data_IF_354168025611
#
_entry.id   IF_354168025611
#
_cell.length_a   1.000
_cell.length_b   1.000
_cell.length_c   1.000
_cell.angle_alpha   90.00
_cell.angle_beta   90.00
_cell.angle_gamma   90.00
#
_symmetry.space_group_name_H-M   'P 1'
#
loop_
_entity.id
_entity.type
_entity.pdbx_description
1 polymer ?
#
# COMPACT_ATOMS: atom_id res chain seq x y z
N UNK A 1 8.68 12.22 5.75
CA UNK A 1 9.10 12.96 4.72
C UNK A 1 8.25 11.71 3.69
N UNK A 2 7.67 11.40 2.71
CA UNK A 2 6.77 10.90 1.89
C UNK A 2 7.99 9.68 1.35
N UNK A 3 7.99 8.53 1.53
CA UNK A 3 8.84 7.67 0.95
C UNK A 3 8.63 6.64 -0.06
N UNK A 4 7.37 6.49 0.13
CA UNK A 4 6.02 5.79 -1.02
C UNK A 4 4.96 6.21 -1.27
N UNK A 5 4.60 6.83 -2.26
CA UNK A 5 3.26 6.69 -2.52
C UNK A 5 2.74 6.14 -4.36
N UNK A 6 1.78 4.90 -4.12
CA UNK A 6 1.10 4.69 -4.92
C UNK A 6 -0.05 4.84 -5.65
N UNK A 7 -0.96 4.30 -5.98
CA UNK A 7 -2.14 4.26 -6.69
C UNK A 7 -1.81 2.93 -7.86
N UNK A 8 -2.89 1.15 -7.28
CA UNK A 8 -2.59 0.67 -7.91
C UNK A 8 -4.01 0.08 -8.26
N UNK A 9 -4.15 -0.85 -8.98
CA UNK A 9 -5.77 -1.17 -9.50
C UNK A 9 -6.03 -2.89 -8.17
N UNK A 10 -6.99 -2.88 -7.67
CA UNK A 10 -6.63 -4.18 -6.76
C UNK A 10 -6.93 -5.82 -7.74
N UNK A 11 -6.51 -5.46 -8.91
CA UNK A 11 -6.34 -6.23 -9.75
C UNK A 11 -4.69 -6.46 -9.86
N UNK A 12 -3.50 -5.35 -9.42
CA UNK A 12 -2.78 -5.82 -8.96
C UNK A 12 -2.26 -4.82 -10.37
N UNK A 13 -2.67 -4.20 -10.75
CA UNK A 13 -2.16 -3.30 -11.75
C UNK A 13 -1.65 -1.87 -11.43
N UNK A 14 -0.35 -1.86 -11.11
CA UNK A 14 0.18 -0.41 -10.78
C UNK A 14 0.01 0.52 -12.02
N UNK A 15 -0.92 1.83 -11.39
CA UNK A 15 -1.02 3.09 -12.36
C UNK A 15 -0.04 3.86 -12.05
N UNK A 16 0.37 4.20 -10.79
CA UNK A 16 1.31 5.37 -10.50
C UNK A 16 2.45 5.20 -9.41
N UNK A 17 3.27 5.39 -9.01
CA UNK A 17 4.21 5.29 -8.16
C UNK A 17 5.45 6.49 -8.34
N UNK A 18 5.36 7.24 -6.45
CA UNK A 18 6.22 7.81 -6.14
C UNK A 18 6.82 7.08 -5.30
N UNK A 19 8.52 7.32 -5.74
CA UNK A 19 9.53 6.37 -4.80
C UNK A 19 10.88 6.68 -4.43
N UNK A 20 11.13 7.39 -3.56
CA UNK A 20 12.22 7.72 -2.71
C UNK A 20 12.85 6.38 -2.61
N UNK A 21 14.20 6.17 -3.96
CA UNK A 21 15.10 5.03 -3.66
C UNK A 21 14.21 3.52 -2.79
N UNK A 22 14.11 2.83 -3.75
CA UNK A 22 13.21 1.89 -2.78
C UNK A 22 13.33 0.36 -3.23
N UNK A 23 13.68 -0.52 -2.58
CA UNK A 23 13.75 -2.07 -2.74
C UNK A 23 12.88 -2.32 -1.75
N UNK A 24 12.51 -1.75 -0.53
CA UNK A 24 12.15 -2.66 0.70
C UNK A 24 10.58 -2.43 0.33
N UNK A 25 9.89 -1.58 -0.26
CA UNK A 25 8.28 -1.84 0.23
C UNK A 25 7.73 -2.27 -1.26
N UNK A 26 8.08 -2.49 -1.75
CA UNK A 26 7.07 -4.37 -2.53
C UNK A 26 7.33 -5.42 -2.11
N UNK A 27 7.77 -5.63 -0.87
CA UNK A 27 7.39 -6.82 0.57
C UNK A 27 6.77 -6.36 1.46
N UNK A 28 6.98 -4.78 1.41
CA UNK A 28 5.82 -4.12 2.70
C UNK A 28 4.16 -3.99 1.95
N UNK A 29 4.05 -3.72 1.05
CA UNK A 29 2.72 -3.79 -0.13
C UNK A 29 2.91 -5.01 0.26
N UNK A 30 3.04 -6.31 -0.15
CA UNK A 30 2.82 -7.58 -0.64
C UNK A 30 2.09 -8.02 0.56
N UNK A 31 2.97 -8.24 1.78
CA UNK A 31 2.80 -8.18 3.21
C UNK A 31 1.25 -7.49 3.64
N UNK A 32 1.43 -6.28 3.46
CA UNK A 32 -0.16 -5.55 3.64
C UNK A 32 -1.38 -6.26 2.74
N UNK A 33 -1.23 -6.61 1.70
CA UNK A 33 -2.02 -6.82 0.85
C UNK A 33 -2.37 -8.41 1.02
N UNK A 34 -1.98 -9.26 1.96
CA UNK A 34 -1.65 -10.54 2.31
C UNK A 34 -2.46 -10.73 3.75
N UNK A 35 -2.11 -9.80 4.34
CA UNK A 35 -2.44 -10.20 5.80
C UNK A 35 -3.42 -8.96 6.33
N UNK A 36 -3.90 -7.74 5.49
CA UNK A 36 -4.79 -6.74 6.32
C UNK A 36 -5.83 -6.91 4.80
N UNK A 37 -5.44 -6.58 3.28
CA UNK A 37 -6.70 -6.46 2.55
C UNK A 37 -7.39 -7.69 1.90
N UNK A 38 -6.64 -8.80 2.37
CA UNK A 38 -6.86 -10.03 1.49
C UNK A 38 -7.61 -10.94 2.92
N UNK A 39 -7.78 -10.12 4.08
CA UNK A 39 -7.83 -11.10 5.32
C UNK A 39 -9.04 -10.34 6.24
N UNK A 40 -9.59 -8.98 4.98
CA UNK A 40 -10.73 -8.04 5.43
C UNK A 40 -9.96 -7.23 6.71
N UNK A 41 -9.13 -7.15 7.46
CA UNK A 41 -8.75 -6.68 8.48
C UNK A 41 -9.47 -4.92 8.62
N UNK A 42 -9.99 -4.66 9.38
CA UNK A 42 -10.12 -2.96 9.08
C UNK A 42 -8.96 -2.25 9.97
N UNK A 43 -8.12 -2.45 9.84
CA UNK A 43 -6.86 -1.47 10.37
C UNK A 43 -6.65 0.05 9.27
N UNK A 44 -6.68 1.06 10.14
CA UNK A 44 -6.15 2.05 9.37
C UNK A 44 -4.68 2.25 9.03
N UNK A 45 -3.53 1.45 9.57
CA UNK A 45 -2.40 1.94 9.49
C UNK A 45 -1.21 0.56 10.17
N UNK A 46 -0.80 -0.18 9.22
CA UNK A 46 0.13 -1.35 9.14
C UNK A 46 1.47 -0.71 9.40
N UNK A 47 2.23 -1.37 10.69
CA UNK A 47 3.30 -0.94 10.68
C UNK A 47 4.70 -1.50 10.75
N UNK A 48 5.50 -1.83 9.95
CA UNK A 48 6.54 -3.03 9.13
C UNK A 48 8.21 -2.06 9.63
N UNK A 49 8.94 -2.99 10.28
CA UNK A 49 10.03 -2.00 10.29
C UNK A 49 10.49 -0.37 10.30
N UNK A 50 9.31 0.14 11.27
CA UNK A 50 9.45 1.17 11.72
C UNK A 50 8.39 2.10 10.74
N UNK A 51 8.72 1.90 9.43
CA UNK A 51 8.06 2.55 8.23
C UNK A 51 6.35 2.40 8.80
N UNK A 52 5.67 3.59 8.18
CA UNK A 52 3.63 3.52 8.31
C UNK A 52 3.42 3.47 7.27
N UNK A 53 2.65 2.44 7.05
CA UNK A 53 1.75 2.28 5.63
C UNK A 53 0.04 2.87 5.93
N UNK A 54 -0.37 3.55 5.04
CA UNK A 54 -1.16 3.60 5.33
C UNK A 54 -1.92 3.75 3.76
N UNK A 55 -3.59 3.49 3.70
CA UNK A 55 -3.89 3.00 2.34
C UNK A 55 -5.28 3.31 2.75
N UNK A 56 -6.17 3.44 1.59
CA UNK A 56 -7.55 3.59 1.17
C UNK A 56 -7.67 3.00 -0.15
N UNK A 57 -8.97 2.32 0.13
CA UNK A 57 -9.96 1.92 -0.96
C UNK A 57 -10.69 2.45 -1.59
N UNK A 58 -10.63 2.19 -3.30
CA UNK A 58 -12.12 3.33 -3.97
C UNK A 58 -12.32 1.80 -4.42
N UNK A 59 -13.86 1.53 -3.56
CA UNK A 59 -14.49 0.47 -4.38
C UNK A 59 -15.22 0.50 -5.78
N UNK A 60 -15.73 1.90 -5.90
CA UNK A 60 -16.13 2.20 -7.49
C UNK A 60 -15.34 1.91 -8.83
N UNK A 61 -13.99 2.84 -8.25
CA UNK A 61 -13.00 2.29 -9.98
C UNK A 61 -12.04 0.98 -9.41
N UNK A 62 -11.87 0.32 -8.24
CA UNK A 62 -11.49 -0.63 -7.92
C UNK A 62 -9.89 -0.49 -7.87
N UNK A 63 -9.65 1.05 -7.31
CA UNK A 63 -8.42 1.26 -6.62
C UNK A 63 -7.98 1.03 -5.43
N UNK A 64 -6.40 1.32 -4.91
CA UNK A 64 -5.88 0.91 -3.87
C UNK A 64 -5.10 2.55 -4.12
N UNK A 65 -5.21 3.22 -3.30
CA UNK A 65 -4.12 4.42 -2.96
C UNK A 65 -3.42 4.02 -1.42
N UNK A 66 -1.93 3.93 -1.64
CA UNK A 66 -1.05 3.80 -0.64
C UNK A 66 -0.14 4.72 -0.39
N UNK A 67 0.49 5.36 1.08
CA UNK A 67 0.91 6.12 1.26
C UNK A 67 2.21 5.36 2.57
N UNK A 68 3.51 5.79 2.14
CA UNK A 68 4.55 5.07 3.44
C UNK A 68 5.31 6.11 3.45
N UNK A 69 5.52 6.40 5.31
CA UNK A 69 6.47 7.21 5.82
C UNK A 69 6.73 7.25 7.03
#
# INVERSE_FOLDING_TARGET
>A
MIELFTIFGKGGLVLWCFSEGSHYFKDAVNELISTVLLQERNVTSFNRDGATVKYKLDNEFDLIILVCY
#
